data_IF_026023280915
#
_entry.id   IF_026023280915
#
_cell.length_a   1.000
_cell.length_b   1.000
_cell.length_c   1.000
_cell.angle_alpha   90.00
_cell.angle_beta   90.00
_cell.angle_gamma   90.00
#
_symmetry.space_group_name_H-M   'P 1'
#
loop_
_entity.id
_entity.type
_entity.pdbx_description
1 polymer ?
#
# COMPACT_ATOMS: atom_id res chain seq x y z
N UNK A 1 24.66 19.48 -6.27
CA UNK A 1 23.37 19.91 -5.89
C UNK A 1 22.77 20.87 -5.32
N UNK A 2 22.26 22.40 -6.15
CA UNK A 2 21.94 23.58 -5.90
C UNK A 2 20.92 23.02 -4.60
N UNK A 3 21.51 23.79 -3.34
CA UNK A 3 20.64 24.03 -2.11
C UNK A 3 19.36 24.19 -2.55
N UNK A 4 18.04 23.41 -2.12
CA UNK A 4 16.53 23.47 -2.55
C UNK A 4 16.11 24.61 -1.60
N UNK A 5 17.17 25.53 -0.86
CA UNK A 5 16.15 26.23 0.38
C UNK A 5 15.91 27.83 0.08
N UNK A 6 15.07 28.40 -1.02
CA UNK A 6 14.47 29.16 -0.85
C UNK A 6 13.04 28.89 -0.20
N UNK A 7 13.34 29.24 1.07
CA UNK A 7 12.37 29.04 1.77
C UNK A 7 11.89 30.54 1.86
N UNK A 8 10.09 31.10 1.39
CA UNK A 8 9.61 32.49 1.67
C UNK A 8 8.22 32.35 2.55
N UNK A 9 8.70 33.14 3.36
CA UNK A 9 7.19 33.18 4.11
C UNK A 9 5.79 34.33 3.42
N UNK A 10 5.10 33.79 2.90
CA UNK A 10 4.16 34.39 2.76
C UNK A 10 2.73 33.96 3.57
N UNK A 11 1.94 35.45 3.80
CA UNK A 11 0.51 35.23 4.31
C UNK A 11 -0.26 35.67 3.16
N UNK A 12 -1.35 34.40 3.25
CA UNK A 12 -2.39 34.37 2.67
C UNK A 12 -3.32 35.15 3.06
N UNK A 13 -4.31 36.23 2.37
CA UNK A 13 -5.41 36.49 2.57
C UNK A 13 -6.85 35.44 2.29
N UNK A 14 -7.33 35.81 2.66
CA UNK A 14 -9.16 36.61 4.04
C UNK A 14 -7.68 36.03 4.75
N UNK A 15 -7.09 34.94 5.39
CA UNK A 15 -6.82 34.20 6.83
C UNK A 15 -5.78 34.37 7.00
N UNK A 16 -5.02 35.49 6.86
CA UNK A 16 -3.78 35.85 7.55
C UNK A 16 -2.86 35.12 7.99
N UNK A 17 -2.55 33.37 7.74
CA UNK A 17 -2.03 31.69 8.20
C UNK A 17 -0.88 32.38 7.68
N UNK A 18 0.46 32.45 9.00
CA UNK A 18 1.60 32.17 7.45
C UNK A 18 1.85 30.46 7.06
N UNK A 19 2.39 30.45 5.65
CA UNK A 19 2.44 29.70 5.10
C UNK A 19 4.01 29.58 4.91
N UNK A 20 4.39 27.79 5.18
CA UNK A 20 6.40 28.29 4.63
C UNK A 20 6.02 27.84 2.91
N UNK A 21 6.87 27.98 2.00
CA UNK A 21 6.90 28.00 0.80
C UNK A 21 8.06 27.28 0.03
N UNK A 22 7.60 25.78 -0.37
CA UNK A 22 9.40 25.64 -0.60
C UNK A 22 8.91 25.67 -2.22
N UNK A 23 10.14 25.81 -3.28
CA UNK A 23 10.29 25.55 -4.54
C UNK A 23 11.65 24.72 -4.82
N UNK A 24 10.92 23.62 -5.70
CA UNK A 24 11.90 22.74 -5.64
C UNK A 24 12.06 23.21 -7.22
N UNK A 25 13.65 23.37 -7.54
CA UNK A 25 13.90 23.52 -8.96
C UNK A 25 14.37 22.11 -9.27
N UNK A 26 13.72 21.72 -10.71
CA UNK A 26 13.94 20.55 -11.26
C UNK A 26 15.44 20.51 -12.37
N UNK A 27 16.33 19.48 -12.34
CA UNK A 27 17.43 19.59 -13.78
C UNK A 27 17.18 20.26 -15.17
N UNK A 28 16.04 20.44 -15.35
CA UNK A 28 15.44 20.60 -16.74
C UNK A 28 14.61 22.18 -16.64
N UNK A 29 14.83 22.65 -15.46
CA UNK A 29 14.50 24.31 -15.48
C UNK A 29 13.36 23.98 -14.71
N UNK A 30 12.32 23.12 -15.01
CA UNK A 30 11.09 23.00 -14.18
C UNK A 30 11.04 23.27 -12.73
N UNK A 31 10.14 24.24 -12.41
CA UNK A 31 10.04 23.95 -11.04
C UNK A 31 8.54 23.73 -10.34
N UNK A 32 8.34 23.27 -8.79
CA UNK A 32 7.17 22.83 -7.99
C UNK A 32 7.15 23.50 -6.51
N UNK A 33 6.06 23.71 -6.78
CA UNK A 33 5.74 24.93 -5.55
C UNK A 33 4.94 24.20 -4.10
N UNK A 34 5.46 23.70 -3.36
CA UNK A 34 5.05 23.06 -2.23
C UNK A 34 4.52 23.87 -0.75
N UNK A 35 3.91 24.36 -0.19
CA UNK A 35 3.14 24.81 1.13
C UNK A 35 2.96 23.75 1.91
N UNK A 36 3.03 24.63 3.56
CA UNK A 36 2.73 23.58 4.45
C UNK A 36 2.05 25.17 5.64
N UNK A 37 1.14 24.60 5.92
CA UNK A 37 0.94 25.59 7.34
C UNK A 37 1.41 25.45 8.93
N UNK A 38 2.73 24.05 8.69
CA UNK A 38 3.97 23.82 9.63
C UNK A 38 5.21 24.65 9.27
N UNK A 39 5.30 25.55 9.76
CA UNK A 39 6.07 26.77 8.98
C UNK A 39 7.45 25.98 9.70
N UNK A 40 7.65 25.12 10.93
CA UNK A 40 9.17 24.83 11.37
C UNK A 40 9.45 23.52 10.22
N UNK A 41 8.66 22.94 9.80
CA UNK A 41 9.11 22.19 8.86
C UNK A 41 10.26 22.33 7.52
N UNK A 42 11.43 21.45 7.75
CA UNK A 42 12.42 21.76 6.30
C UNK A 42 11.89 21.31 5.62
N UNK A 43 12.74 21.92 4.01
CA UNK A 43 12.12 21.56 2.90
C UNK A 43 12.16 20.08 2.59
N UNK A 44 13.29 19.75 3.13
CA UNK A 44 13.36 18.14 2.88
C UNK A 44 12.36 17.41 3.60
N UNK A 45 12.01 17.64 4.75
CA UNK A 45 10.41 16.68 5.38
C UNK A 45 9.22 16.88 4.28
N UNK A 46 9.24 18.24 3.77
CA UNK A 46 7.67 18.92 2.99
C UNK A 46 7.81 17.97 2.00
N UNK A 47 9.07 17.76 1.14
CA UNK A 47 9.30 17.12 -0.47
C UNK A 47 9.01 15.42 0.47
N UNK A 48 9.51 14.77 1.66
CA UNK A 48 9.56 13.58 1.90
C UNK A 48 7.69 13.57 2.29
N UNK A 49 6.98 14.12 3.27
CA UNK A 49 5.56 13.94 2.66
C UNK A 49 5.19 13.89 1.78
N UNK A 50 5.30 15.42 0.96
CA UNK A 50 4.77 15.12 -0.41
C UNK A 50 4.63 14.50 -1.17
N UNK A 51 5.50 13.19 -0.94
CA UNK A 51 5.93 12.05 -1.63
C UNK A 51 4.98 11.15 -1.24
N UNK A 52 5.11 10.49 0.15
CA UNK A 52 4.12 9.77 0.90
C UNK A 52 2.67 10.32 0.65
N UNK A 53 2.17 10.85 -0.47
CA UNK A 53 0.54 11.11 -0.56
C UNK A 53 0.12 10.04 -1.85
N UNK A 54 1.13 9.94 -2.63
CA UNK A 54 1.35 9.01 -3.56
C UNK A 54 0.31 7.41 -3.08
N UNK A 55 1.07 6.91 -1.96
CA UNK A 55 0.38 5.88 -1.20
C UNK A 55 -0.68 6.09 -0.59
N UNK A 56 -1.19 7.15 -0.71
CA UNK A 56 -2.68 6.56 -0.20
C UNK A 56 -3.54 6.27 -1.47
N UNK A 57 -3.16 7.13 -2.82
CA UNK A 57 -3.83 6.79 -3.57
C UNK A 57 -3.57 5.20 -4.19
N UNK A 58 -2.00 5.00 -4.14
CA UNK A 58 -2.39 3.37 -3.94
C UNK A 58 -2.87 2.28 -3.55
N UNK A 59 -3.19 3.02 -2.15
CA UNK A 59 -3.80 1.90 -0.73
C UNK A 59 -5.46 2.32 -1.52
N UNK A 60 -5.78 3.27 -2.57
CA UNK A 60 -7.29 3.17 -2.62
C UNK A 60 -7.36 2.50 -3.39
N UNK A 61 -6.52 2.67 -4.91
CA UNK A 61 -6.51 1.85 -5.57
C UNK A 61 -6.54 0.18 -5.62
N UNK A 62 -5.57 -0.37 -4.71
CA UNK A 62 -5.28 -1.65 -4.06
C UNK A 62 -6.37 -2.30 -3.69
N UNK A 63 -6.90 -1.38 -2.58
CA UNK A 63 -8.33 -1.50 -2.19
C UNK A 63 -9.28 -1.83 -2.55
N UNK A 64 -9.76 -1.09 -4.01
CA UNK A 64 -10.81 -1.41 -4.88
C UNK A 64 -10.67 -2.72 -5.60
N UNK A 65 -9.92 -2.48 -6.07
CA UNK A 65 -9.31 -3.57 -7.35
C UNK A 65 -9.39 -5.00 -6.96
N UNK A 66 -8.73 -5.00 -5.18
CA UNK A 66 -8.38 -6.60 -4.99
C UNK A 66 -8.80 -7.17 -3.59
N UNK A 67 -9.69 -6.08 -2.83
CA UNK A 67 -10.13 -6.13 -1.61
C UNK A 67 -11.15 -6.14 -1.37
N UNK A 68 -11.89 -5.79 -2.69
CA UNK A 68 -13.55 -5.60 -2.55
C UNK A 68 -14.00 -4.12 -1.83
N UNK A 69 -13.35 -3.19 -1.72
CA UNK A 69 -13.67 -1.42 -1.26
C UNK A 69 -14.76 -1.09 -1.82
N UNK A 70 -15.00 -1.07 -3.16
CA UNK A 70 -15.91 -0.77 -4.01
C UNK A 70 -17.65 -2.26 -4.05
N UNK A 71 -17.12 -3.30 -3.61
CA UNK A 71 -18.49 -4.27 -4.39
C UNK A 71 -19.33 -4.07 -2.68
N UNK A 72 -19.37 -3.09 -1.84
CA UNK A 72 -20.17 -2.94 -0.79
C UNK A 72 -21.38 -2.64 -1.31
N UNK A 73 -22.60 -3.52 -0.83
CA UNK A 73 -23.60 -3.11 -1.87
C UNK A 73 -25.19 -2.27 -0.18
N UNK A 74 -23.89 -2.45 1.03
CA UNK A 74 -24.82 -1.97 2.17
C UNK A 74 -25.49 -0.58 2.28
N UNK A 75 -26.52 -0.38 2.73
CA UNK A 75 -27.05 1.11 3.36
C UNK A 75 -26.64 2.06 4.52
N UNK A 76 -26.61 0.76 4.98
CA UNK A 76 -26.61 1.32 6.70
C UNK A 76 -24.90 1.63 7.42
N UNK A 77 -24.93 2.38 8.12
CA UNK A 77 -23.23 2.97 8.37
C UNK A 77 -22.37 1.78 8.50
N UNK A 78 -22.74 0.70 9.83
CA UNK A 78 -21.88 0.30 10.58
C UNK A 78 -21.43 -0.99 9.52
N UNK A 79 -22.39 -1.35 8.62
CA UNK A 79 -22.17 -2.36 7.19
C UNK A 79 -21.35 -1.65 6.98
N UNK A 80 -21.08 -0.40 6.28
CA UNK A 80 -20.36 0.32 5.17
C UNK A 80 -18.76 0.40 6.48
N UNK A 81 -18.88 0.68 7.22
CA UNK A 81 -17.72 0.98 8.24
C UNK A 81 -17.28 -0.36 8.15
N UNK A 82 -17.71 -1.45 8.46
CA UNK A 82 -17.46 -2.89 8.69
C UNK A 82 -16.85 -3.00 7.13
N UNK A 83 -17.17 -3.12 6.47
CA UNK A 83 -16.76 -3.35 4.89
C UNK A 83 -15.61 -2.71 4.63
N UNK A 84 -15.09 -1.55 4.82
CA UNK A 84 -14.41 -0.82 3.99
C UNK A 84 -13.28 -1.23 5.37
N UNK A 85 -13.20 -0.95 6.78
CA UNK A 85 -12.09 -1.51 7.53
C UNK A 85 -11.78 -2.99 6.99
N UNK A 86 -12.48 -3.81 6.96
CA UNK A 86 -12.05 -5.26 6.32
C UNK A 86 -11.02 -5.27 5.21
N UNK A 87 -11.66 -4.45 3.99
CA UNK A 87 -11.19 -4.19 3.01
C UNK A 87 -9.35 -3.82 3.16
N UNK A 88 -9.20 -2.71 4.03
CA UNK A 88 -8.42 -2.23 4.51
C UNK A 88 -7.11 -2.97 5.13
N UNK A 89 -8.12 -3.63 6.65
CA UNK A 89 -7.26 -4.37 6.66
C UNK A 89 -6.58 -5.63 6.21
N UNK A 90 -7.79 -6.45 5.11
CA UNK A 90 -7.09 -7.46 4.63
C UNK A 90 -5.92 -6.73 3.79
N UNK A 91 -5.66 -5.79 2.71
CA UNK A 91 -4.97 -5.17 2.54
C UNK A 91 -3.75 -5.08 3.40
N UNK A 92 -3.74 -4.79 4.44
CA UNK A 92 -2.58 -4.50 5.53
C UNK A 92 -1.78 -6.36 6.08
N UNK A 93 -2.51 -6.87 5.98
CA UNK A 93 -2.69 -8.76 6.01
C UNK A 93 -1.55 -8.73 4.67
N UNK A 94 -2.42 -8.55 3.84
CA UNK A 94 -1.48 -9.23 2.85
C UNK A 94 -0.23 -8.28 2.79
N UNK A 95 0.21 -6.83 2.82
CA UNK A 95 1.27 -6.34 3.04
C UNK A 95 2.46 -7.04 3.55
N UNK A 96 1.98 -7.77 5.19
CA UNK A 96 3.06 -8.24 5.98
C UNK A 96 3.31 -9.45 5.38
N UNK A 97 1.91 -10.41 5.64
CA UNK A 97 2.47 -11.36 4.55
C UNK A 97 3.61 -11.58 3.29
N UNK A 98 3.28 -10.54 2.46
CA UNK A 98 4.11 -10.57 1.46
C UNK A 98 5.69 -9.91 2.14
N UNK A 99 5.84 -9.15 3.01
CA UNK A 99 7.11 -8.20 3.80
C UNK A 99 7.93 -9.82 4.26
N UNK A 100 6.70 -10.72 4.98
CA UNK A 100 7.50 -11.81 5.56
C UNK A 100 7.71 -12.82 5.26
N UNK A 101 7.35 -13.15 3.85
CA UNK A 101 7.85 -14.05 2.88
C UNK A 101 8.54 -13.69 1.63
N UNK A 102 9.60 -12.17 1.98
CA UNK A 102 10.37 -12.15 1.12
C UNK A 102 9.87 -11.24 -0.09
N UNK A 103 8.69 -11.21 -0.30
CA UNK A 103 7.72 -11.23 -2.00
C UNK A 103 7.65 -9.98 -2.57
N UNK A 104 8.21 -9.51 -3.71
CA UNK A 104 7.71 -7.88 -4.40
C UNK A 104 6.16 -7.50 -3.92
N UNK A 105 6.09 -6.28 -3.47
CA UNK A 105 5.15 -5.71 -3.47
C UNK A 105 4.09 -5.30 -4.24
N UNK A 106 3.01 -6.03 -4.39
CA UNK A 106 2.51 -6.40 -5.90
C UNK A 106 1.08 -7.16 -5.14
N UNK A 107 -0.17 -6.69 -4.88
CA UNK A 107 -1.21 -7.26 -4.83
C UNK A 107 -1.93 -7.95 -5.42
N UNK A 108 -1.92 -7.45 -6.94
CA UNK A 108 -2.19 -8.32 -8.03
C UNK A 108 -1.38 -9.75 -7.82
N UNK A 109 -0.44 -9.85 -7.78
CA UNK A 109 0.87 -11.30 -7.50
C UNK A 109 0.41 -11.92 -6.44
N UNK A 110 0.16 -10.87 -5.41
CA UNK A 110 -0.33 -11.50 -4.04
C UNK A 110 -1.71 -12.74 -3.76
N UNK A 111 -2.81 -11.49 -4.82
CA UNK A 111 -4.05 -12.48 -4.85
C UNK A 111 -3.96 -13.74 -5.57
N UNK A 112 -3.23 -13.70 -6.98
CA UNK A 112 -2.86 -14.70 -8.32
C UNK A 112 -2.39 -16.08 -7.41
N UNK A 113 -1.30 -15.66 -6.57
CA UNK A 113 -0.21 -16.69 -5.83
C UNK A 113 -1.23 -17.31 -4.27
N UNK A 114 -2.34 -16.27 -3.72
CA UNK A 114 -3.52 -17.10 -2.59
C UNK A 114 -4.15 -17.99 -3.40
N UNK A 115 -4.97 -17.49 -4.69
CA UNK A 115 -5.67 -17.92 -5.57
C UNK A 115 -5.32 -19.64 -5.92
N UNK A 116 -4.51 -19.51 -6.61
CA UNK A 116 -3.72 -20.55 -7.02
C UNK A 116 -2.78 -21.25 -5.91
N UNK A 117 -2.69 -21.27 -4.21
CA UNK A 117 -2.50 -22.28 -3.39
C UNK A 117 -3.44 -22.59 -3.02
N UNK A 118 -4.64 -21.85 -2.94
CA UNK A 118 -6.25 -22.71 -2.20
C UNK A 118 -6.98 -23.58 -3.40
N UNK A 119 -6.69 -23.38 -4.55
CA UNK A 119 -7.59 -24.03 -5.64
C UNK A 119 -6.23 -25.86 -5.51
N UNK A 120 -4.90 -25.64 -5.42
CA UNK A 120 -4.18 -26.25 -5.19
C UNK A 120 -4.41 -27.25 -3.66
N UNK A 121 -4.48 -26.57 -3.10
CA UNK A 121 -4.87 -27.43 -1.67
C UNK A 121 -6.44 -27.83 -1.83
N UNK A 122 -7.33 -27.07 -2.45
CA UNK A 122 -8.69 -27.82 -2.62
C UNK A 122 -8.29 -29.39 -3.96
N UNK A 123 -7.80 -29.08 -4.68
CA UNK A 123 -7.05 -30.73 -5.24
C UNK A 123 -6.45 -31.76 -4.44
N UNK A 124 -5.79 -31.58 -3.73
CA UNK A 124 -5.32 -32.07 -2.74
C UNK A 124 -6.44 -32.99 -1.70
N UNK A 125 -7.14 -31.94 -1.24
CA UNK A 125 -8.08 -32.39 -0.41
C UNK A 125 -8.86 -33.46 -1.04
N UNK A 126 -9.48 -33.39 -2.34
CA UNK A 126 -9.92 -34.08 -2.80
C UNK A 126 -9.36 -35.39 -3.59
N UNK A 127 -8.02 -35.49 -3.36
CA UNK A 127 -7.61 -37.13 -3.90
C UNK A 127 -7.47 -37.68 -3.20
N UNK A 128 -7.55 -39.20 -4.37
CA UNK A 128 -7.78 -40.20 -2.98
C UNK A 128 -6.63 -40.48 -2.02
N UNK A 129 -5.55 -40.84 -2.64
CA UNK A 129 -4.26 -40.77 -1.96
C UNK A 129 -4.17 -39.35 -1.65
N UNK A 130 -3.65 -39.37 -0.54
CA UNK A 130 -3.32 -38.17 0.36
C UNK A 130 -1.49 -38.11 0.00
N UNK A 131 -1.16 -37.19 -0.43
CA UNK A 131 0.31 -37.00 -0.93
C UNK A 131 0.77 -36.83 0.37
N UNK A 132 2.30 -36.93 0.43
CA UNK A 132 2.61 -36.74 2.16
C UNK A 132 2.63 -35.32 2.59
N UNK A 133 2.36 -34.86 3.41
CA UNK A 133 2.33 -33.30 4.14
C UNK A 133 3.29 -32.80 3.46
N UNK A 134 4.71 -33.46 3.86
CA UNK A 134 6.11 -32.40 3.47
C UNK A 134 6.46 -32.99 2.02
N UNK A 135 5.43 -33.31 1.31
CA UNK A 135 5.51 -33.49 -0.68
C UNK A 135 5.00 -32.17 -0.90
N UNK A 136 3.49 -32.10 0.10
CA UNK A 136 2.58 -30.80 -0.63
C UNK A 136 3.55 -29.60 -0.02
N UNK A 137 3.75 -29.25 1.17
CA UNK A 137 4.75 -28.35 1.36
C UNK A 137 5.70 -28.16 0.22
N UNK A 138 6.86 -29.03 0.50
CA UNK A 138 7.82 -28.55 -0.62
C UNK A 138 6.99 -28.57 -2.06
N UNK A 139 6.11 -28.71 -2.81
CA UNK A 139 5.76 -28.35 -4.26
C UNK A 139 5.24 -27.40 -3.52
N UNK A 140 4.25 -26.65 -2.74
CA UNK A 140 3.48 -25.20 -2.82
C UNK A 140 4.81 -24.43 -2.92
N UNK A 141 5.64 -24.59 -1.65
CA UNK A 141 7.14 -23.81 -1.66
C UNK A 141 8.09 -23.59 -3.21
N UNK A 142 7.88 -24.70 -3.83
CA UNK A 142 8.44 -24.54 -5.36
C UNK A 142 7.98 -23.59 -6.31
N UNK A 143 6.32 -23.88 -6.46
CA UNK A 143 5.80 -23.43 -7.08
C UNK A 143 5.32 -21.97 -7.06
N UNK A 144 5.22 -21.68 -5.60
CA UNK A 144 4.44 -20.54 -5.24
C UNK A 144 5.51 -19.33 -4.30
N UNK A 145 6.80 -20.12 -4.30
CA UNK A 145 8.11 -19.35 -3.38
C UNK A 145 7.07 -19.24 -1.86
N UNK A 146 5.89 -20.05 -1.44
CA UNK A 146 5.83 -19.42 -0.06
C UNK A 146 6.52 -20.16 0.88
N UNK A 147 6.60 -19.28 1.92
CA UNK A 147 7.52 -19.75 2.90
C UNK A 147 6.36 -20.10 4.30
N UNK A 148 5.81 -21.09 4.95
CA UNK A 148 5.39 -21.12 6.23
C UNK A 148 6.46 -20.95 6.68
N UNK A 149 6.33 -19.78 8.15
CA UNK A 149 7.18 -20.12 9.15
C UNK A 149 6.99 -21.09 10.54
N UNK A 150 6.54 -22.21 10.71
CA UNK A 150 6.52 -22.62 11.72
C UNK A 150 7.03 -21.95 12.79
N UNK A 151 6.05 -21.85 13.62
CA UNK A 151 5.78 -21.38 15.11
C UNK A 151 6.62 -22.02 15.94
#
# INVERSE_FOLDING_TARGET
LPDPSASYLSSLLPYRKEVRLVIWVMPNGKHKLFFSTKTSMSGEEMLCTYRSRFQIEFCFRDAKQYTGLAHCQARHKNQLDFSYNTSFASQNVAKVMMKENGLPYSMASFKERMASTYIAKLIFDRCRSIPNRKFISHTIKELFGWQRKTA
#
